data_IF_981408669852
#
_entry.id   IF_981408669852
#
_cell.length_a   1.000
_cell.length_b   1.000
_cell.length_c   1.000
_cell.angle_alpha   90.00
_cell.angle_beta   90.00
_cell.angle_gamma   90.00
#
_symmetry.space_group_name_H-M   'P 1'
#
loop_
_entity.id
_entity.type
_entity.pdbx_description
1 polymer ?
#
# COMPACT_ATOMS: atom_id res chain seq x y z
N UNK A 1 18.19 2.70 7.42
CA UNK A 1 18.75 1.69 6.10
C UNK A 1 17.14 1.42 5.42
N UNK A 2 16.67 2.07 4.56
CA UNK A 2 15.06 1.57 4.28
C UNK A 2 15.06 0.33 3.75
N UNK A 3 14.70 -0.42 4.69
CA UNK A 3 14.28 -2.20 4.57
C UNK A 3 13.01 -1.84 3.68
N UNK A 4 13.03 -2.97 2.99
CA UNK A 4 11.42 -3.37 2.45
C UNK A 4 11.37 -4.61 2.63
N UNK A 5 9.58 -4.87 3.38
CA UNK A 5 8.88 -5.92 3.87
C UNK A 5 8.82 -6.92 2.74
N UNK A 6 8.93 -7.99 3.44
CA UNK A 6 8.86 -9.18 2.99
C UNK A 6 7.61 -9.93 3.34
N UNK A 7 7.05 -9.64 4.56
CA UNK A 7 6.22 -10.52 5.32
C UNK A 7 5.16 -9.44 6.17
N UNK A 8 4.07 -9.80 6.25
CA UNK A 8 3.11 -8.77 6.11
C UNK A 8 1.64 -9.80 7.09
N UNK A 9 1.15 -8.82 8.35
CA UNK A 9 0.27 -9.74 8.68
C UNK A 9 -1.03 -8.46 8.79
N UNK A 10 -1.98 -8.87 7.85
CA UNK A 10 -2.87 -7.63 8.09
C UNK A 10 -4.35 -7.59 8.38
N UNK A 11 -4.70 -7.19 8.85
CA UNK A 11 -6.14 -7.00 10.13
C UNK A 11 -6.53 -6.15 9.59
N UNK A 12 -7.05 -5.12 8.43
CA UNK A 12 -8.00 -4.02 8.12
C UNK A 12 -9.07 -4.34 7.25
N UNK A 13 -10.20 -3.22 7.40
CA UNK A 13 -11.35 -3.26 6.81
C UNK A 13 -11.58 -2.19 5.96
N UNK A 14 -12.22 -2.60 4.92
CA UNK A 14 -12.37 -1.43 4.12
C UNK A 14 -14.21 -1.22 3.72
N UNK A 15 -14.62 -0.21 4.85
CA UNK A 15 -16.06 -0.15 4.36
C UNK A 15 -16.78 -0.30 3.29
N UNK A 16 -17.65 -1.52 2.96
CA UNK A 16 -18.34 -1.42 1.57
C UNK A 16 -18.42 0.09 1.06
N UNK A 17 -19.02 1.40 2.03
CA UNK A 17 -19.10 3.01 1.57
C UNK A 17 -18.32 3.31 1.36
N UNK A 18 -16.76 3.24 2.00
CA UNK A 18 -15.73 3.35 1.57
C UNK A 18 -14.78 2.88 0.10
N UNK A 19 -15.07 1.86 -0.19
CA UNK A 19 -14.64 1.28 -1.62
C UNK A 19 -14.09 2.71 -2.47
N UNK A 20 -15.53 3.51 -2.98
CA UNK A 20 -15.71 4.43 -4.01
C UNK A 20 -14.40 5.90 -3.31
N UNK A 21 -14.41 5.82 -2.20
CA UNK A 21 -13.04 6.82 -1.87
C UNK A 21 -11.69 5.96 -1.60
N UNK A 22 -11.80 4.88 -1.42
CA UNK A 22 -10.55 4.04 -1.36
C UNK A 22 -9.78 4.42 -2.98
N UNK A 23 -11.01 3.52 -4.03
CA UNK A 23 -10.35 3.97 -5.21
C UNK A 23 -9.74 5.41 -5.96
N UNK A 24 -10.35 6.28 -5.46
CA UNK A 24 -10.18 7.72 -5.80
C UNK A 24 -8.77 7.75 -5.47
N UNK A 25 -8.69 7.52 -3.69
CA UNK A 25 -7.00 7.95 -3.06
C UNK A 25 -6.14 7.18 -3.91
N UNK A 26 -6.13 6.09 -4.72
CA UNK A 26 -5.32 4.94 -4.65
C UNK A 26 -4.51 5.61 -6.20
N UNK A 27 -6.20 5.82 -7.27
CA UNK A 27 -5.95 6.57 -8.35
C UNK A 27 -5.42 7.98 -8.63
N UNK A 28 -5.44 8.47 -7.57
CA UNK A 28 -4.81 10.12 -7.26
C UNK A 28 -3.06 9.85 -6.70
N UNK A 29 -2.83 8.73 -6.34
CA UNK A 29 -1.44 8.37 -6.32
C UNK A 29 -0.49 8.25 -7.63
N UNK A 30 -1.60 7.77 -9.11
CA UNK A 30 -1.02 7.41 -10.06
C UNK A 30 -1.15 9.19 -10.89
N UNK A 31 -1.62 10.17 -10.21
CA UNK A 31 -1.34 11.79 -11.13
C UNK A 31 0.05 11.37 -11.52
N UNK A 32 0.43 12.08 -12.39
CA UNK A 32 1.96 12.77 -12.96
C UNK A 32 2.42 13.67 -11.82
N UNK A 33 1.69 14.32 -11.00
CA UNK A 33 2.17 15.38 -10.13
C UNK A 33 2.81 14.86 -8.99
N UNK A 34 1.56 13.66 -8.61
CA UNK A 34 1.72 12.79 -7.25
C UNK A 34 2.76 11.96 -7.36
N UNK A 35 2.83 11.26 -8.63
CA UNK A 35 4.27 10.46 -8.61
C UNK A 35 5.20 10.78 -8.64
N UNK A 36 5.40 12.05 -9.22
CA UNK A 36 6.63 13.00 -9.35
C UNK A 36 7.59 13.17 -7.97
N UNK A 37 6.94 13.57 -6.98
CA UNK A 37 6.73 13.64 -5.52
C UNK A 37 7.41 12.44 -5.02
N UNK A 38 5.95 11.07 -5.16
CA UNK A 38 6.49 10.87 -3.92
C UNK A 38 6.67 8.94 -4.39
N UNK A 39 7.27 8.94 -5.58
CA UNK A 39 7.24 7.65 -6.19
C UNK A 39 8.82 7.42 -6.11
N UNK A 40 9.24 6.35 -5.76
CA UNK A 40 10.75 6.23 -5.84
C UNK A 40 11.31 5.91 -6.83
N UNK A 41 10.92 4.58 -7.47
CA UNK A 41 11.09 3.79 -8.63
C UNK A 41 11.16 5.16 -9.91
N UNK A 42 12.34 4.94 -10.94
CA UNK A 42 12.18 6.21 -11.97
C UNK A 42 13.62 6.41 -13.34
N UNK A 43 13.71 6.30 -14.31
CA UNK A 43 14.45 6.44 -15.02
C UNK A 43 15.16 7.83 -15.11
N UNK A 44 16.61 7.82 -15.21
CA UNK A 44 17.11 9.23 -15.22
C UNK A 44 18.44 9.02 -16.60
N UNK A 45 18.66 10.42 -17.31
CA UNK A 45 18.76 10.68 -18.25
C UNK A 45 19.57 12.42 -18.43
N UNK A 46 20.82 12.37 -18.44
CA UNK A 46 21.31 13.60 -18.60
C UNK A 46 21.10 13.98 -17.18
N UNK A 47 21.23 13.33 -15.79
CA UNK A 47 20.80 14.47 -14.69
C UNK A 47 19.46 14.50 -14.17
N UNK A 48 18.18 14.42 -15.58
CA UNK A 48 17.06 14.65 -15.34
C UNK A 48 16.53 13.35 -15.60
N UNK A 49 15.02 12.95 -14.31
CA UNK A 49 14.81 11.88 -13.97
C UNK A 49 13.52 12.31 -15.15
N UNK A 50 13.39 11.41 -16.39
CA UNK A 50 12.71 10.85 -17.48
C UNK A 50 11.28 10.23 -17.18
N UNK A 51 11.24 8.94 -15.95
CA UNK A 51 9.91 8.49 -15.88
C UNK A 51 10.03 8.19 -14.30
N UNK A 52 8.41 8.27 -13.73
CA UNK A 52 8.71 7.61 -12.29
C UNK A 52 7.78 7.24 -12.81
N UNK A 53 7.70 5.78 -11.19
CA UNK A 53 6.71 4.66 -10.99
C UNK A 53 6.99 4.50 -9.65
N UNK A 54 5.94 3.91 -9.04
CA UNK A 54 5.95 3.26 -7.48
C UNK A 54 6.86 1.54 -7.96
N UNK A 55 7.95 1.46 -7.00
CA UNK A 55 8.31 0.58 -7.27
C UNK A 55 7.31 -0.85 -7.23
N UNK A 56 7.36 -2.35 -8.14
CA UNK A 56 7.18 -3.29 -8.30
C UNK A 56 5.45 -2.95 -7.81
N UNK A 57 4.08 -1.84 -8.84
CA UNK A 57 3.40 -1.63 -8.47
C UNK A 57 2.96 -1.94 -10.13
N UNK A 58 2.19 -2.02 -11.28
CA UNK A 58 1.60 -1.86 -11.90
C UNK A 58 0.49 -0.32 -12.08
N UNK A 59 0.55 0.14 -13.57
CA UNK A 59 -0.02 1.64 -13.84
C UNK A 59 -0.99 0.79 -14.02
N UNK A 60 -1.88 1.72 -13.35
CA UNK A 60 -3.73 1.85 -14.43
C UNK A 60 -4.04 2.31 -15.51
N UNK A 61 -4.61 1.22 -16.37
CA UNK A 61 -4.68 1.77 -17.38
C UNK A 61 -5.41 3.64 -17.98
N UNK A 62 -5.46 4.04 -18.66
CA UNK A 62 -5.57 5.10 -19.18
C UNK A 62 -7.52 5.20 -18.37
N UNK A 63 -7.01 6.72 -17.43
CA UNK A 63 -8.42 6.76 -17.11
C UNK A 63 -8.61 6.16 -15.76
N UNK A 64 -7.26 6.17 -14.81
CA UNK A 64 -7.63 5.17 -13.40
C UNK A 64 -7.59 3.40 -13.47
N UNK A 65 -7.77 3.16 -12.47
CA UNK A 65 -8.29 1.49 -12.22
C UNK A 65 -9.31 1.67 -12.01
N UNK A 66 -10.23 0.79 -12.21
CA UNK A 66 -11.83 0.37 -12.46
C UNK A 66 -12.79 0.25 -10.95
N UNK A 67 -11.81 -0.48 -10.29
CA UNK A 67 -12.48 -0.89 -8.84
C UNK A 67 -10.88 -0.83 -7.79
N UNK A 68 -11.03 -0.73 -6.52
CA UNK A 68 -10.58 -1.30 -5.79
C UNK A 68 -9.64 -2.26 -5.51
N UNK A 69 -10.35 -4.11 -5.86
CA UNK A 69 -10.08 -5.18 -5.84
C UNK A 69 -8.54 -5.01 -6.89
N UNK A 70 -9.13 -4.16 -8.19
CA UNK A 70 -7.83 -3.98 -9.10
C UNK A 70 -6.69 -3.74 -8.82
N UNK A 71 -7.13 -2.15 -8.26
CA UNK A 71 -5.81 -1.12 -7.92
C UNK A 71 -5.03 -1.89 -6.67
N UNK A 72 -5.76 -2.62 -5.58
CA UNK A 72 -4.78 -3.47 -4.05
C UNK A 72 -3.96 -4.66 -5.41
N UNK A 73 -4.65 -5.09 -6.37
CA UNK A 73 -3.94 -6.36 -6.68
C UNK A 73 -2.40 -5.56 -7.82
N UNK A 74 -2.93 -4.32 -8.51
CA UNK A 74 -1.47 -3.89 -9.20
C UNK A 74 -0.61 -3.52 -8.30
N UNK A 75 -0.52 -3.43 -6.67
CA UNK A 75 -0.53 -3.38 -5.22
C UNK A 75 0.28 -4.66 -5.14
N UNK A 76 -0.08 -5.43 -5.05
CA UNK A 76 0.66 -6.95 -5.15
C UNK A 76 -0.19 -7.41 -3.79
N UNK A 77 -1.70 -6.71 -3.44
CA UNK A 77 -2.39 -7.00 -2.30
C UNK A 77 -3.74 -8.30 -3.24
N UNK A 78 -3.72 -8.91 -2.86
CA UNK A 78 -4.80 -9.80 -2.40
C UNK A 78 -6.27 -9.92 -2.05
N UNK A 79 -7.05 -8.81 -2.40
CA UNK A 79 -8.58 -8.51 -2.01
C UNK A 79 -9.52 -10.03 -1.80
N UNK A 80 -10.23 -9.49 -0.55
CA UNK A 80 -11.07 -10.74 -0.11
C UNK A 80 -11.74 -10.38 0.70
N UNK A 81 -13.51 -10.31 0.76
CA UNK A 81 -14.34 -9.87 1.50
C UNK A 81 -14.80 -11.31 2.63
N UNK A 82 -14.68 -10.42 3.86
CA UNK A 82 -15.22 -11.31 5.56
C UNK A 82 -16.37 -10.71 5.57
N UNK A 83 -17.54 -10.97 6.09
CA UNK A 83 -18.58 -10.62 6.47
C UNK A 83 -19.60 -9.81 5.53
N UNK A 84 -18.93 -9.30 3.51
CA UNK A 84 -19.41 -7.90 3.18
C UNK A 84 -18.42 -7.50 3.25
N UNK A 85 -17.40 -6.39 3.81
CA UNK A 85 -16.46 -5.72 4.02
C UNK A 85 -15.06 -6.65 3.59
N UNK A 86 -14.41 -5.23 2.48
CA UNK A 86 -13.44 -5.98 2.14
C UNK A 86 -11.80 -5.73 2.75
N UNK A 87 -11.18 -6.87 2.61
CA UNK A 87 -10.26 -6.59 3.30
C UNK A 87 -8.93 -7.13 2.59
N UNK A 88 -7.64 -7.22 2.87
CA UNK A 88 -6.67 -7.93 1.36
C UNK A 88 -5.57 -8.53 2.51
N UNK A 89 -4.79 -9.85 2.10
CA UNK A 89 -3.92 -10.12 2.09
C UNK A 89 -2.11 -9.28 1.61
N UNK A 90 -1.20 -9.42 1.75
CA UNK A 90 0.17 -9.44 0.81
C UNK A 90 0.49 -10.81 -0.20
N UNK A 91 0.44 -10.80 -1.39
CA UNK A 91 0.76 -12.01 -2.13
C UNK A 91 2.45 -11.38 -2.87
N UNK A 92 2.81 -10.74 -2.41
CA UNK A 92 4.07 -10.59 -3.41
C UNK A 92 5.76 -11.07 -2.11
N UNK A 93 6.43 -10.93 -3.13
CA UNK A 93 7.95 -11.19 -2.25
C UNK A 93 8.43 -10.37 -1.84
N UNK A 94 8.14 -9.10 -2.66
CA UNK A 94 8.55 -7.52 -2.27
C UNK A 94 7.76 -5.96 -2.68
N UNK A 95 7.41 -5.44 -2.08
CA UNK A 95 7.19 -3.99 -2.38
C UNK A 95 8.35 -2.93 -1.53
N UNK A 96 8.21 -1.92 -2.30
CA UNK A 96 8.96 -0.54 -1.55
C UNK A 96 8.54 0.64 -1.52
N UNK A 97 7.18 0.83 -2.03
CA UNK A 97 6.30 2.50 -1.65
C UNK A 97 4.53 2.09 -1.17
N UNK A 98 4.80 1.12 -0.34
CA UNK A 98 4.05 0.07 0.15
C UNK A 98 2.86 1.66 1.04
N UNK A 99 3.86 1.94 2.04
CA UNK A 99 3.57 2.84 2.58
C UNK A 99 2.94 4.09 2.34
N UNK A 100 3.27 4.57 1.00
CA UNK A 100 2.05 6.06 0.39
C UNK A 100 0.94 5.11 -0.68
N UNK A 101 0.68 4.07 -0.22
CA UNK A 101 -0.45 3.46 -0.63
C UNK A 101 -0.82 3.27 0.67
N UNK A 102 -0.69 3.26 2.11
CA UNK A 102 -1.34 2.97 3.10
C UNK A 102 -1.58 4.27 3.93
N UNK A 103 -0.76 5.50 3.42
CA UNK A 103 -1.38 6.78 3.94
C UNK A 103 -2.34 7.19 2.84
N UNK A 104 -2.32 6.67 1.96
CA UNK A 104 -3.67 7.26 0.70
C UNK A 104 -4.89 7.04 1.25
N UNK A 105 -4.79 5.57 1.68
CA UNK A 105 -6.34 4.75 1.89
C UNK A 105 -6.54 4.92 3.27
N UNK A 106 -5.57 5.50 4.61
CA UNK A 106 -5.53 5.80 6.04
C UNK A 106 -7.17 6.03 6.41
N UNK A 107 -7.55 7.32 5.44
CA UNK A 107 -8.54 7.88 6.28
C UNK A 107 -9.96 7.35 5.96
N UNK A 108 -10.18 5.89 5.26
CA UNK A 108 -11.29 5.15 4.58
C UNK A 108 -11.46 3.59 5.13
N UNK A 109 -9.95 3.66 5.76
CA UNK A 109 -10.04 1.98 6.36
C UNK A 109 -9.74 2.05 8.18
N UNK A 110 -10.01 1.47 8.61
CA UNK A 110 -9.60 0.83 10.08
C UNK A 110 -8.79 -0.70 10.12
N UNK A 111 -8.22 -0.42 11.28
CA UNK A 111 -7.68 -1.83 11.66
C UNK A 111 -5.73 -1.97 11.72
N UNK A 112 -5.20 -2.90 11.49
CA UNK A 112 -3.40 -2.71 11.77
C UNK A 112 -2.43 -3.83 10.48
N UNK A 113 -1.89 -3.07 10.19
CA UNK A 113 -1.01 -3.83 9.32
C UNK A 113 0.61 -3.90 9.95
N UNK A 114 1.15 -5.39 10.14
CA UNK A 114 2.57 -5.52 10.71
C UNK A 114 3.16 -6.07 9.81
N UNK A 115 4.33 -5.23 9.47
CA UNK A 115 4.78 -5.98 8.20
C UNK A 115 6.91 -5.93 8.58
N UNK A 116 7.33 -6.94 8.28
CA UNK A 116 8.82 -7.77 8.87
C UNK A 116 9.82 -7.57 7.36
N UNK A 117 10.95 -7.18 7.74
CA UNK A 117 11.82 -6.73 6.51
C UNK A 117 12.66 -8.00 6.31
N UNK A 118 13.47 -8.35 5.68
CA UNK A 118 14.11 -9.05 5.00
C UNK A 118 15.61 -9.17 5.83
N UNK A 119 15.76 -7.79 6.43
CA UNK A 119 16.85 -7.37 7.44
C UNK A 119 16.36 -7.54 9.08
N UNK A 120 15.15 -8.18 9.17
CA UNK A 120 14.58 -8.35 10.58
C UNK A 120 13.99 -6.86 11.32
N UNK A 121 13.87 -6.14 10.75
CA UNK A 121 13.41 -4.81 11.23
C UNK A 121 11.79 -5.20 11.17
N UNK A 122 11.30 -4.53 12.03
CA UNK A 122 9.62 -4.61 11.92
C UNK A 122 9.48 -3.26 12.42
N UNK A 123 7.98 -2.79 11.47
CA UNK A 123 7.09 -2.28 11.41
C UNK A 123 5.54 -2.22 12.10
N UNK A 124 4.71 -1.34 12.04
CA UNK A 124 2.95 -1.72 12.58
C UNK A 124 2.64 -0.01 12.64
N UNK A 125 1.30 -0.14 11.69
CA UNK A 125 0.70 0.39 11.41
C UNK A 125 -1.02 0.72 11.99
N UNK A 126 -1.01 1.56 12.78
CA UNK A 126 -2.44 1.20 13.19
C UNK A 126 -3.35 2.57 11.82
N UNK A 127 -4.77 1.99 11.57
CA UNK A 127 -5.78 3.00 10.85
C UNK A 127 -6.76 3.30 12.01
N UNK A 128 -7.53 4.22 12.18
CA UNK A 128 -8.92 5.03 12.73
C UNK A 128 -9.62 5.68 12.19
N UNK A 129 -10.19 5.05 10.84
CA UNK A 129 -10.63 5.99 9.32
C UNK A 129 -10.49 7.94 9.70
N UNK A 130 -8.85 8.27 10.04
CA UNK A 130 -8.39 9.55 10.51
C UNK A 130 -6.73 9.62 9.48
N UNK A 131 -6.12 8.98 9.97
CA UNK A 131 -4.81 8.93 10.07
C UNK A 131 -4.32 7.37 10.18
N UNK A 132 -2.82 7.04 9.17
CA UNK A 132 -2.19 6.24 9.78
C UNK A 132 -0.95 6.72 11.29
N UNK A 133 -1.22 5.64 12.13
CA UNK A 133 0.00 5.74 13.02
C UNK A 133 0.68 4.56 13.01
N UNK A 134 1.97 5.02 12.63
CA UNK A 134 2.94 3.99 12.95
C UNK A 134 2.98 3.78 15.03
N UNK A 135 3.27 2.05 14.68
CA UNK A 135 3.28 1.77 16.15
C UNK A 135 4.31 1.69 16.28
N UNK A 136 5.01 1.25 17.96
CA UNK A 136 6.56 1.10 18.35
C UNK A 136 5.91 -0.65 18.91
N UNK A 137 6.05 -1.52 17.65
CA UNK A 137 6.15 -2.53 18.61
C UNK A 137 7.36 -3.64 18.51
N UNK A 138 7.53 -4.77 18.88
CA UNK A 138 8.32 -5.56 18.74
C UNK A 138 7.52 -6.68 18.81
N UNK A 139 6.92 -7.25 17.71
CA UNK A 139 5.73 -8.17 17.70
C UNK A 139 6.90 -9.90 16.96
N UNK A 140 7.02 -10.50 18.60
CA UNK A 140 7.49 -11.52 18.43
C UNK A 140 6.72 -12.32 17.12
N UNK A 141 7.19 -13.20 16.13
CA UNK A 141 6.47 -13.82 15.13
C UNK A 141 6.87 -15.20 15.90
N UNK A 142 5.95 -15.71 16.18
CA UNK A 142 6.44 -17.37 16.48
C UNK A 142 6.56 -18.12 15.70
N UNK A 143 7.87 -18.68 15.54
CA UNK A 143 7.86 -20.00 14.20
C UNK A 143 6.84 -21.35 14.64
N UNK A 144 6.12 -21.29 13.30
CA UNK A 144 5.21 -22.36 13.38
C UNK A 144 5.54 -23.58 13.12
#
# INVERSE_FOLDING_TARGET
MMGYYVEYEINVIIPKENEGDVLKAINHLHDPEVMQKNASGGSWQGGERKEVWYSWTDNPPAGGFPSVEHALRAWRFQPCYLDGELTFCFEGEKLGDEEKLFEAIAPYITGDIYARGGDGCEWGFRFNFDKMVTLRCTKTWEEV
#
